data_IF_288954864620
#
_entry.id   IF_288954864620
#
_cell.length_a   1.000
_cell.length_b   1.000
_cell.length_c   1.000
_cell.angle_alpha   90.00
_cell.angle_beta   90.00
_cell.angle_gamma   90.00
#
_symmetry.space_group_name_H-M   'P 1'
#
loop_
_entity.id
_entity.type
_entity.pdbx_description
1 polymer ?
#
# COMPACT_ATOMS: atom_id res chain seq x y z
N UNK A 1 19.38 -2.15 6.48
CA UNK A 1 18.75 -3.08 4.83
C UNK A 1 18.11 -4.28 5.24
N UNK A 2 17.28 -4.32 4.24
CA UNK A 2 16.56 -5.38 4.31
C UNK A 2 16.82 -6.79 3.77
N UNK A 3 17.55 -7.18 4.21
CA UNK A 3 18.13 -8.41 3.33
C UNK A 3 17.24 -9.82 4.23
N UNK A 4 15.72 -10.01 4.58
CA UNK A 4 15.43 -10.96 4.72
C UNK A 4 14.62 -11.93 3.71
N UNK A 5 15.02 -12.89 3.74
CA UNK A 5 14.74 -14.00 2.55
C UNK A 5 13.49 -14.07 2.46
N UNK A 6 12.30 -13.50 3.48
CA UNK A 6 10.94 -13.48 3.35
C UNK A 6 10.27 -12.27 2.22
N UNK A 7 11.09 -11.13 2.46
CA UNK A 7 10.54 -10.36 1.63
C UNK A 7 11.44 -9.86 0.20
N UNK A 8 11.70 -11.27 -0.54
CA UNK A 8 13.10 -11.30 -1.44
C UNK A 8 12.14 -11.43 -2.91
N UNK A 9 10.87 -11.79 -2.92
CA UNK A 9 10.25 -11.62 -3.92
C UNK A 9 8.92 -10.11 -4.51
N UNK A 10 8.75 -10.24 -2.68
CA UNK A 10 7.86 -8.97 -2.79
C UNK A 10 8.50 -7.37 -3.00
N UNK A 11 9.93 -7.50 -2.32
CA UNK A 11 11.03 -6.16 -3.06
C UNK A 11 11.19 -6.38 -4.57
N UNK A 12 11.72 -7.51 -5.46
CA UNK A 12 11.53 -7.74 -6.89
C UNK A 12 10.42 -6.84 -6.92
N UNK A 13 9.66 -7.50 -6.88
CA UNK A 13 8.04 -6.79 -7.71
C UNK A 13 8.07 -5.13 -7.46
N UNK A 14 8.59 -4.75 -6.77
CA UNK A 14 8.60 -3.39 -5.74
C UNK A 14 9.26 -2.68 -6.92
N UNK A 15 10.42 -3.16 -6.82
CA UNK A 15 11.82 -2.03 -7.38
C UNK A 15 11.64 -2.60 -9.03
N UNK A 16 10.81 -3.05 -9.77
CA UNK A 16 10.47 -3.48 -10.84
C UNK A 16 8.87 -2.80 -11.29
N UNK A 17 8.68 -1.88 -10.55
CA UNK A 17 6.99 -1.63 -10.31
C UNK A 17 7.17 0.28 -10.47
N UNK A 18 6.76 0.18 -12.03
CA UNK A 18 6.70 1.98 -11.58
C UNK A 18 5.46 2.78 -10.62
N UNK A 19 6.26 3.56 -10.27
CA UNK A 19 5.29 4.02 -9.19
C UNK A 19 5.49 3.37 -7.81
N UNK A 20 5.61 2.42 -7.48
CA UNK A 20 6.15 1.71 -5.93
C UNK A 20 7.27 2.02 -5.85
N UNK A 21 7.66 1.97 -4.11
CA UNK A 21 8.47 2.49 -3.34
C UNK A 21 8.64 1.63 -2.38
N UNK A 22 9.54 1.40 -1.78
CA UNK A 22 9.67 1.00 -0.46
C UNK A 22 9.74 1.84 0.21
N UNK A 23 9.12 2.27 1.18
CA UNK A 23 8.73 3.47 2.34
C UNK A 23 9.74 3.52 3.50
N UNK A 24 9.43 2.00 3.86
CA UNK A 24 10.55 2.02 5.42
C UNK A 24 11.42 0.72 5.07
N UNK A 25 12.73 1.03 5.43
CA UNK A 25 13.46 -0.64 5.06
C UNK A 25 14.34 -0.83 6.35
N UNK A 26 13.63 -0.14 7.23
CA UNK A 26 14.65 -0.63 8.53
C UNK A 26 14.35 -1.08 9.77
N UNK A 27 13.46 -2.02 9.23
CA UNK A 27 13.12 -3.55 10.00
C UNK A 27 13.40 -4.69 9.19
N UNK A 28 13.52 -5.83 9.95
CA UNK A 28 14.13 -7.27 9.40
C UNK A 28 12.64 -8.45 8.86
N UNK A 29 11.78 -7.73 9.47
CA UNK A 29 10.45 -8.13 10.16
C UNK A 29 8.98 -8.01 9.33
N UNK A 30 9.55 -6.16 9.28
CA UNK A 30 8.32 -5.24 8.57
C UNK A 30 8.68 -4.75 7.23
N UNK A 31 7.76 -4.51 6.21
CA UNK A 31 8.48 -4.32 5.39
C UNK A 31 6.81 -2.64 4.87
N UNK A 32 7.08 -1.74 4.83
CA UNK A 32 6.49 -0.70 4.09
C UNK A 32 6.47 -0.61 2.56
N UNK A 33 5.55 -0.89 1.51
CA UNK A 33 5.53 -0.72 0.49
C UNK A 33 4.42 0.54 0.33
N UNK A 34 4.30 1.37 -1.43
CA UNK A 34 3.35 2.26 -1.44
C UNK A 34 3.62 3.08 -2.20
N UNK A 35 2.56 4.06 -2.61
CA UNK A 35 2.61 5.15 -3.43
C UNK A 35 2.27 6.42 -2.86
N UNK A 36 2.82 7.29 -3.51
CA UNK A 36 2.32 8.59 -2.78
C UNK A 36 1.99 9.62 -3.98
N UNK A 37 0.51 9.69 -3.65
CA UNK A 37 0.41 11.02 -4.83
C UNK A 37 0.14 12.33 -4.72
N UNK A 38 -1.07 13.01 -5.51
CA UNK A 38 -0.85 14.27 -4.32
C UNK A 38 -2.23 13.87 -3.25
N UNK A 39 -2.77 13.71 -3.66
CA UNK A 39 -4.39 13.20 -2.86
C UNK A 39 -4.47 12.10 -1.67
N UNK A 40 -3.84 10.93 -2.56
CA UNK A 40 -3.77 9.69 -2.12
C UNK A 40 -2.66 8.87 -1.28
N UNK A 41 -2.63 8.59 -0.55
CA UNK A 41 -1.35 8.31 -0.10
C UNK A 41 -2.11 6.39 0.20
N UNK A 42 -1.17 5.43 -0.45
CA UNK A 42 -1.52 4.05 -0.57
C UNK A 42 -0.12 3.51 -0.25
N UNK A 43 -0.83 2.70 0.74
CA UNK A 43 0.71 1.66 1.47
C UNK A 43 0.87 0.72 2.39
N UNK A 44 1.16 -0.28 1.61
CA UNK A 44 0.75 -1.94 2.71
C UNK A 44 2.17 -2.15 3.53
N UNK A 45 1.54 -2.25 4.45
CA UNK A 45 2.67 -2.20 5.50
C UNK A 45 2.30 -4.12 5.85
N UNK A 46 3.80 -4.95 5.88
CA UNK A 46 4.17 -5.94 5.73
C UNK A 46 4.92 -6.61 6.66
N UNK A 47 4.19 -7.66 7.75
CA UNK A 47 4.44 -7.76 8.90
C UNK A 47 4.79 -9.66 8.97
N UNK A 48 5.92 -10.08 8.58
CA UNK A 48 5.79 -11.46 9.29
C UNK A 48 5.72 -12.28 10.59
N UNK A 49 4.55 -12.87 10.49
CA UNK A 49 4.05 -13.39 12.04
C UNK A 49 4.86 -14.89 11.63
N UNK A 50 4.02 -15.36 12.88
CA UNK A 50 4.15 -17.18 13.65
C UNK A 50 4.21 -17.95 11.99
N UNK A 51 4.88 -19.16 11.70
CA UNK A 51 4.58 -19.61 10.98
C UNK A 51 5.30 -19.47 9.76
N UNK A 52 6.04 -18.22 9.03
CA UNK A 52 6.59 -17.37 8.01
C UNK A 52 5.28 -16.72 7.46
N UNK A 53 4.01 -16.47 7.84
CA UNK A 53 2.76 -16.14 7.32
C UNK A 53 3.08 -14.55 6.92
N UNK A 54 2.18 -13.59 6.43
CA UNK A 54 2.37 -12.35 6.28
C UNK A 54 1.07 -11.54 6.91
N UNK A 55 1.06 -11.11 7.74
CA UNK A 55 0.18 -9.82 8.62
C UNK A 55 0.19 -8.28 7.40
N UNK A 56 -0.74 -8.50 6.69
CA UNK A 56 -0.72 -6.97 5.79
C UNK A 56 -1.46 -6.20 6.18
N UNK A 57 -1.29 -4.79 6.55
CA UNK A 57 -2.39 -3.96 6.67
C UNK A 57 -2.25 -2.65 6.10
N UNK A 58 -3.30 -2.64 4.92
CA UNK A 58 -3.67 -1.67 3.71
C UNK A 58 -3.59 -0.73 4.13
N UNK A 59 -3.29 0.12 3.77
CA UNK A 59 -3.59 1.76 4.08
C UNK A 59 -4.03 2.89 3.04
N UNK A 60 -5.06 2.90 2.81
CA UNK A 60 -5.10 3.91 1.92
C UNK A 60 -5.90 5.33 2.38
N UNK A 61 -5.56 6.59 2.01
CA UNK A 61 -5.67 7.76 3.19
C UNK A 61 -5.63 8.75 1.94
N UNK A 62 -6.36 9.83 2.46
CA UNK A 62 -6.69 10.83 1.45
C UNK A 62 -6.39 12.44 2.37
N UNK A 63 -5.74 13.12 1.53
CA UNK A 63 -5.83 14.41 1.77
C UNK A 63 -6.58 15.73 0.59
N UNK A 64 -7.93 15.92 1.55
CA UNK A 64 -8.63 16.59 0.66
C UNK A 64 -8.07 18.08 0.87
N UNK A 65 -7.94 18.50 2.36
CA UNK A 65 -7.38 19.79 2.73
C UNK A 65 -6.30 19.49 3.57
N UNK A 66 -5.60 21.10 3.94
CA UNK A 66 -4.77 21.47 4.74
C UNK A 66 -3.61 20.51 5.55
N UNK A 67 -4.51 19.55 6.15
CA UNK A 67 -4.39 18.59 7.51
C UNK A 67 -3.99 17.19 7.31
N UNK A 68 -3.18 17.22 6.12
CA UNK A 68 -2.25 16.29 5.74
C UNK A 68 -3.62 14.80 5.75
N UNK A 69 -3.30 13.80 5.59
CA UNK A 69 -3.96 12.31 5.28
C UNK A 69 -4.91 11.85 6.06
N UNK A 70 -6.20 11.23 6.15
CA UNK A 70 -7.11 11.07 6.69
C UNK A 70 -7.29 9.64 5.99
N UNK A 71 -7.58 8.45 6.87
CA UNK A 71 -7.06 7.41 6.33
C UNK A 71 -9.09 6.84 5.90
N UNK A 72 -9.35 6.21 5.14
CA UNK A 72 -10.26 6.20 4.49
C UNK A 72 -10.63 4.46 4.66
N UNK A 73 -9.60 3.74 4.71
CA UNK A 73 -9.63 2.01 4.30
C UNK A 73 -8.81 1.69 4.77
N UNK A 74 -8.86 0.63 5.70
CA UNK A 74 -7.48 0.07 6.18
C UNK A 74 -7.52 -1.00 6.86
N UNK A 75 -8.17 -2.55 5.65
CA UNK A 75 -8.00 -3.60 5.94
C UNK A 75 -6.89 -4.19 6.59
N UNK A 76 -7.05 -5.66 7.32
CA UNK A 76 -5.89 -6.27 7.68
C UNK A 76 -6.10 -7.79 7.33
N UNK A 77 -4.99 -8.18 6.08
CA UNK A 77 -5.09 -9.49 5.51
C UNK A 77 -4.53 -10.65 6.21
N UNK A 78 -4.29 -11.52 6.21
CA UNK A 78 -3.30 -12.16 6.74
C UNK A 78 -3.35 -13.24 5.53
N UNK A 79 -2.06 -13.53 4.83
CA UNK A 79 -2.08 -14.43 3.54
C UNK A 79 -0.78 -15.34 3.88
N UNK A 80 0.10 -16.14 3.07
CA UNK A 80 0.52 -17.81 3.54
C UNK A 80 2.42 -17.33 2.43
N UNK A 81 1.88 -16.75 1.58
CA UNK A 81 3.02 -16.81 0.22
C UNK A 81 3.39 -15.37 -0.01
N UNK A 82 4.59 -14.54 -0.72
CA UNK A 82 4.83 -13.52 -0.89
C UNK A 82 3.96 -13.43 -2.25
N UNK A 83 3.58 -14.16 -3.35
CA UNK A 83 2.82 -13.90 -4.54
C UNK A 83 1.38 -13.30 -3.94
N UNK A 84 0.85 -13.73 -2.82
CA UNK A 84 -0.42 -13.42 -2.23
C UNK A 84 -0.41 -12.13 -1.63
N UNK A 85 1.05 -11.92 -1.10
CA UNK A 85 1.01 -10.28 -0.90
C UNK A 85 1.19 -9.53 -1.68
N UNK A 86 1.89 -10.04 -3.21
CA UNK A 86 1.82 -9.32 -4.06
C UNK A 86 0.71 -8.67 -4.67
N UNK A 87 -0.21 -9.48 -4.75
CA UNK A 87 -1.38 -9.35 -5.32
C UNK A 87 -2.48 -8.79 -4.51
N UNK A 88 -2.11 -8.27 -3.44
CA UNK A 88 -3.11 -7.69 -2.41
C UNK A 88 -2.63 -6.12 -3.13
N UNK A 89 -0.57 -5.82 -2.87
CA UNK A 89 -0.53 -4.35 -3.32
C UNK A 89 -1.19 -3.98 -4.81
N UNK A 90 -0.98 -5.25 -5.13
CA UNK A 90 -1.84 -5.21 -6.95
C UNK A 90 -3.11 -4.53 -6.44
N UNK A 91 -4.13 -5.10 -5.85
CA UNK A 91 -5.28 -4.95 -5.43
C UNK A 91 -5.62 -3.69 -4.92
N UNK A 92 -4.82 -3.24 -4.13
CA UNK A 92 -4.51 -1.78 -3.43
C UNK A 92 -4.54 -0.91 -4.44
N UNK A 93 -3.41 -1.07 -5.42
CA UNK A 93 -3.22 0.32 -6.19
C UNK A 93 -4.71 0.40 -6.68
N UNK A 94 -5.12 -0.94 -7.29
CA UNK A 94 -6.47 -0.73 -7.94
C UNK A 94 -7.52 0.30 -7.63
N UNK A 95 -7.90 -0.01 -5.78
CA UNK A 95 -8.78 0.76 -5.23
C UNK A 95 -8.29 1.81 -5.13
N UNK A 96 -7.21 1.93 -4.82
CA UNK A 96 -6.77 3.75 -4.48
C UNK A 96 -6.87 4.61 -5.83
N UNK A 97 -6.56 3.70 -6.87
CA UNK A 97 -7.14 4.49 -8.43
C UNK A 97 -8.52 4.82 -8.73
N UNK A 98 -9.48 3.62 -8.33
CA UNK A 98 -10.90 3.70 -8.38
C UNK A 98 -11.16 4.77 -7.16
N UNK A 99 -10.36 5.32 -6.29
CA UNK A 99 -11.06 6.11 -5.40
C UNK A 99 -10.62 7.56 -5.78
N UNK A 100 -9.67 7.98 -6.18
CA UNK A 100 -9.31 8.56 -6.93
C UNK A 100 -9.82 9.49 -7.94
N UNK A 101 -10.13 8.33 -8.67
CA UNK A 101 -11.41 9.06 -10.01
C UNK A 101 -12.67 9.25 -9.50
N UNK A 102 -13.16 8.51 -8.51
CA UNK A 102 -14.61 9.28 -7.74
C UNK A 102 -14.79 9.86 -7.00
N UNK A 103 -13.27 10.50 -6.31
CA UNK A 103 -12.57 12.23 -5.46
C UNK A 103 -12.94 13.01 -6.36
N UNK A 104 -12.40 13.03 -7.80
CA UNK A 104 -12.40 13.87 -8.42
C UNK A 104 -13.62 13.89 -9.53
N UNK A 105 -14.34 13.36 -9.74
CA UNK A 105 -16.08 12.91 -9.86
C UNK A 105 -17.05 14.03 -9.47
N UNK A 106 -16.82 13.79 -8.48
CA UNK A 106 -17.46 14.41 -7.09
C UNK A 106 -17.18 15.42 -7.05
N UNK A 107 -15.64 16.01 -6.97
CA UNK A 107 -15.38 17.49 -7.20
C UNK A 107 -15.88 18.51 -7.85
N UNK A 108 -16.64 17.58 -9.32
CA UNK A 108 -16.72 18.46 -11.04
C UNK A 108 -18.14 18.62 -10.34
N UNK A 109 -18.90 17.42 -9.89
CA UNK A 109 -20.42 18.05 -9.57
C UNK A 109 -20.50 19.08 -8.72
N UNK A 110 -19.93 19.24 -7.68
CA UNK A 110 -20.12 20.42 -6.69
C UNK A 110 -19.41 21.75 -7.14
N UNK A 111 -18.65 21.34 -8.58
CA UNK A 111 -18.23 22.52 -9.04
C UNK A 111 -19.30 23.51 -10.00
N UNK A 112 -19.87 22.58 -10.62
CA UNK A 112 -21.07 22.72 -11.77
C UNK A 112 -22.39 24.14 -11.14
#
# INVERSE_FOLDING_TARGET
>A
MITDKHFTKIIDYVNNHTGLNILDPHSNSILIVGRIGESILNQVSIEVVEMGWYQCIIDISYNGYDDGFTTVFQPVKIVKTEEEVINLIDKSISISTKLMNTVHQLRKELED
#
